data_IF_999149744442
#
_entry.id   IF_999149744442
#
_cell.length_a   1.000
_cell.length_b   1.000
_cell.length_c   1.000
_cell.angle_alpha   90.00
_cell.angle_beta   90.00
_cell.angle_gamma   90.00
#
_symmetry.space_group_name_H-M   'P 1'
#
loop_
_entity.id
_entity.type
_entity.pdbx_description
1 polymer ?
#
# COMPACT_ATOMS: atom_id res chain seq x y z
N UNK A 1 9.77 4.85 -26.70
CA UNK A 1 10.51 3.44 -25.36
C UNK A 1 10.08 2.60 -25.04
N UNK A 2 11.03 1.43 -25.54
CA UNK A 2 10.11 0.00 -25.07
C UNK A 2 10.16 -0.13 -23.76
N UNK A 3 9.59 0.48 -22.49
CA UNK A 3 8.90 -0.24 -21.08
C UNK A 3 9.42 -1.60 -21.02
N UNK A 4 10.23 -1.64 -20.25
CA UNK A 4 10.81 -3.44 -19.62
C UNK A 4 9.41 -3.49 -18.95
N UNK A 5 8.17 -4.44 -19.57
CA UNK A 5 6.82 -4.59 -18.52
C UNK A 5 7.48 -4.98 -16.91
N UNK A 6 8.36 -5.68 -16.98
CA UNK A 6 8.50 -6.84 -15.66
C UNK A 6 9.42 -5.74 -15.13
N UNK A 7 10.39 -4.98 -15.18
CA UNK A 7 10.97 -3.92 -14.17
C UNK A 7 9.36 -3.04 -13.78
N UNK A 8 8.99 -2.20 -14.67
CA UNK A 8 7.48 -1.34 -14.51
C UNK A 8 7.15 -1.78 -13.05
N UNK A 9 6.76 -3.26 -13.40
CA UNK A 9 6.05 -4.19 -12.42
C UNK A 9 6.39 -4.37 -11.06
N UNK A 10 7.68 -4.27 -10.86
CA UNK A 10 8.17 -4.66 -9.43
C UNK A 10 9.04 -3.77 -9.17
N UNK A 11 8.90 -2.51 -9.71
CA UNK A 11 8.75 -1.35 -9.18
C UNK A 11 8.02 -1.00 -8.47
N UNK A 12 6.59 -1.33 -9.36
CA UNK A 12 5.70 -0.83 -8.71
C UNK A 12 4.71 -1.44 -7.34
N UNK A 13 5.41 -2.85 -7.57
CA UNK A 13 5.22 -3.35 -6.48
C UNK A 13 5.68 -3.05 -5.41
N UNK A 14 7.04 -2.77 -5.35
CA UNK A 14 8.17 -1.96 -4.15
C UNK A 14 7.68 -0.97 -3.57
N UNK A 15 6.97 -0.11 -4.42
CA UNK A 15 6.28 1.42 -4.18
C UNK A 15 5.14 1.32 -3.34
N UNK A 16 4.31 -0.22 -3.67
CA UNK A 16 2.93 -0.16 -3.52
C UNK A 16 3.55 -1.04 -1.88
N UNK A 17 4.40 -1.82 -1.71
CA UNK A 17 4.94 -2.42 -0.21
C UNK A 17 5.38 -1.21 0.63
N UNK A 18 6.22 -0.67 -0.21
CA UNK A 18 6.65 1.36 1.05
C UNK A 18 4.93 1.52 1.93
N UNK A 19 4.30 1.91 0.70
CA UNK A 19 3.11 2.53 1.15
C UNK A 19 2.20 1.89 1.97
N UNK A 20 2.03 1.04 1.62
CA UNK A 20 1.69 -0.16 2.84
C UNK A 20 2.16 -0.67 4.68
N UNK A 21 3.42 -0.47 4.44
CA UNK A 21 4.40 -1.00 5.56
C UNK A 21 4.24 0.82 6.73
N UNK A 22 4.63 1.96 5.39
CA UNK A 22 4.09 3.10 6.38
C UNK A 22 2.76 3.19 7.30
N UNK A 23 1.83 2.95 6.38
CA UNK A 23 0.51 3.47 6.37
C UNK A 23 -0.29 2.40 7.95
N UNK A 24 0.86 1.38 8.05
CA UNK A 24 0.64 0.53 9.31
C UNK A 24 1.09 0.96 10.12
N UNK A 25 2.23 1.45 10.17
CA UNK A 25 2.97 1.85 11.17
C UNK A 25 2.53 3.27 11.97
N UNK A 26 1.91 3.93 11.08
CA UNK A 26 1.53 5.35 11.58
C UNK A 26 0.12 4.77 11.83
N UNK A 27 -0.93 3.76 11.64
CA UNK A 27 -2.01 3.22 12.73
C UNK A 27 -1.88 2.54 13.79
N UNK A 28 -0.41 2.10 13.84
CA UNK A 28 0.20 1.47 15.18
C UNK A 28 0.68 2.17 16.03
N UNK A 29 1.04 2.98 15.78
CA UNK A 29 1.69 4.97 16.28
C UNK A 29 0.51 5.41 17.10
N UNK A 30 -0.99 5.48 16.38
CA UNK A 30 -1.99 6.24 16.68
C UNK A 30 -2.68 5.46 17.64
N UNK A 31 -3.00 4.25 17.37
CA UNK A 31 -3.66 3.25 18.32
C UNK A 31 -2.85 2.63 20.01
N UNK A 32 -1.84 3.17 20.01
CA UNK A 32 -1.26 3.50 21.12
C UNK A 32 -1.90 4.00 22.68
N UNK A 33 -2.68 5.32 22.03
CA UNK A 33 -3.06 6.15 23.09
C UNK A 33 -4.55 5.70 22.81
N UNK A 34 -5.00 5.17 24.24
CA UNK A 34 -6.26 4.84 24.31
C UNK A 34 -7.16 6.34 25.35
N UNK A 35 -6.77 7.49 25.16
CA UNK A 35 -7.10 8.79 24.99
C UNK A 35 -8.28 8.94 24.11
N UNK A 36 -9.63 9.50 24.15
CA UNK A 36 -10.29 10.47 23.41
C UNK A 36 -9.86 11.07 22.06
N UNK A 37 -9.94 10.39 21.06
CA UNK A 37 -9.03 10.95 20.20
C UNK A 37 -10.09 12.12 19.93
N UNK A 38 -9.10 13.32 19.13
CA UNK A 38 -9.63 14.55 18.79
C UNK A 38 -10.52 14.53 17.07
N UNK A 39 -11.46 15.08 16.76
CA UNK A 39 -11.81 14.53 15.39
C UNK A 39 -10.78 15.04 14.07
N UNK A 40 -9.76 15.74 14.55
CA UNK A 40 -8.76 15.67 13.77
C UNK A 40 -7.84 14.44 13.49
N UNK A 41 -7.54 14.05 14.38
CA UNK A 41 -6.59 12.75 14.34
C UNK A 41 -7.71 11.05 13.80
N UNK A 42 -8.86 11.75 14.41
CA UNK A 42 -9.66 10.42 13.57
C UNK A 42 -9.98 10.25 12.35
N UNK A 43 -9.76 11.77 11.47
CA UNK A 43 -9.85 12.02 10.00
C UNK A 43 -8.46 11.39 9.82
N UNK A 44 -7.40 11.51 10.49
CA UNK A 44 -6.13 11.65 9.66
C UNK A 44 -5.82 9.84 9.57
N UNK A 45 -6.03 9.24 11.11
CA UNK A 45 -6.71 7.72 10.68
C UNK A 45 -7.35 7.23 9.60
N UNK A 46 -8.51 7.72 9.62
CA UNK A 46 -9.26 7.28 8.41
C UNK A 46 -8.77 7.24 7.25
N UNK A 47 -8.20 8.56 6.99
CA UNK A 47 -6.98 8.51 5.45
C UNK A 47 -6.03 7.75 5.39
N UNK A 48 -5.40 7.32 6.85
CA UNK A 48 -4.51 6.33 6.51
C UNK A 48 -4.83 4.64 6.13
N UNK A 49 -5.66 4.68 7.23
CA UNK A 49 -6.65 3.20 6.72
C UNK A 49 -6.95 3.53 4.95
N UNK A 50 -7.96 4.41 4.42
CA UNK A 50 -7.71 4.23 3.25
C UNK A 50 -6.42 3.96 2.24
N UNK A 51 -5.27 4.51 2.72
CA UNK A 51 -4.32 4.93 1.37
C UNK A 51 -3.65 3.18 1.74
N UNK A 52 -3.69 2.52 3.49
CA UNK A 52 -3.38 1.44 4.21
C UNK A 52 -4.56 -0.01 2.70
N UNK A 53 -5.56 0.42 2.37
CA UNK A 53 -6.68 -0.65 1.96
C UNK A 53 -6.25 -0.47 -0.05
N UNK A 54 -6.07 0.79 -0.01
CA UNK A 54 -5.79 1.18 -1.36
C UNK A 54 -4.64 0.50 -2.29
N UNK A 55 -3.61 0.59 -0.98
CA UNK A 55 -2.29 -0.03 -1.62
C UNK A 55 -2.35 -1.37 -1.48
N UNK A 56 -2.88 -2.33 -0.53
CA UNK A 56 -3.36 -3.58 -0.19
C UNK A 56 -3.87 -4.22 -1.77
N UNK A 57 -5.13 -3.14 -1.90
CA UNK A 57 -5.92 -3.94 -3.00
C UNK A 57 -4.90 -4.18 -4.81
N UNK A 58 -3.98 -2.87 -4.68
CA UNK A 58 -3.31 -2.74 -5.69
C UNK A 58 -1.88 -3.54 -5.98
N UNK A 59 -1.86 -3.90 -4.75
CA UNK A 59 -0.56 -4.77 -4.78
C UNK A 59 -0.70 -6.39 -5.33
N UNK A 60 -2.58 -6.45 -4.77
CA UNK A 60 -2.50 -8.05 -5.52
C UNK A 60 -2.87 -7.90 -6.36
N UNK A 61 -3.63 -6.75 -7.12
CA UNK A 61 -3.21 -6.93 -8.98
C UNK A 61 -2.27 -6.95 -9.40
N UNK A 62 -1.11 -6.43 -9.27
CA UNK A 62 0.75 -6.21 -9.47
C UNK A 62 0.91 -7.38 -9.12
N UNK A 63 0.82 -8.31 -8.40
CA UNK A 63 1.20 -9.23 -8.22
C UNK A 63 1.16 -10.41 -8.89
N UNK A 64 -0.41 -10.46 -8.75
CA UNK A 64 -1.37 -11.20 -9.92
C UNK A 64 -0.69 -10.97 -11.44
N UNK A 65 -0.67 -9.61 -11.75
CA UNK A 65 0.09 -9.72 -12.93
C UNK A 65 1.10 -10.20 -13.42
N UNK A 66 2.37 -9.85 -12.24
CA UNK A 66 3.37 -10.40 -12.14
C UNK A 66 3.65 -12.06 -12.48
N UNK A 67 2.94 -12.43 -11.54
CA UNK A 67 3.14 -14.15 -11.87
C UNK A 67 1.97 -14.71 -13.38
N UNK A 68 0.92 -13.63 -14.16
CA UNK A 68 0.87 -14.26 -15.05
C UNK A 68 1.76 -13.42 -16.33
N UNK A 69 2.57 -12.50 -16.16
CA UNK A 69 3.64 -12.38 -17.52
C UNK A 69 4.67 -13.43 -17.21
N UNK A 70 5.19 -13.83 -16.10
CA UNK A 70 6.23 -14.68 -15.79
C UNK A 70 5.77 -16.34 -15.94
N UNK A 71 4.48 -16.44 -16.44
CA UNK A 71 4.03 -17.86 -16.80
C UNK A 71 3.92 -17.85 -18.42
N UNK A 72 3.72 -16.53 -18.99
CA UNK A 72 3.58 -16.73 -20.27
C UNK A 72 5.11 -16.46 -20.98
N UNK A 73 6.36 -16.42 -20.57
CA UNK A 73 7.57 -16.30 -20.65
C UNK A 73 8.54 -17.25 -20.38
#
# INVERSE_FOLDING_TARGET
MEINLNEYIIKRIEELTEIKSVSVNSLKSVTKNKAKLTVEEEKEILEEKMNYYLAAGALAEMEELKRVLNFLI
#
